data_IF_109884369440
#
_entry.id   IF_109884369440
#
_cell.length_a   1.000
_cell.length_b   1.000
_cell.length_c   1.000
_cell.angle_alpha   90.00
_cell.angle_beta   90.00
_cell.angle_gamma   90.00
#
_symmetry.space_group_name_H-M   'P 1'
#
loop_
_entity.id
_entity.type
_entity.pdbx_description
1 polymer ?
#
# COMPACT_ATOMS: atom_id res chain seq x y z
N UNK A 1 27.74 -38.95 -33.62
CA UNK A 1 28.26 -38.55 -32.33
C UNK A 1 28.66 -37.16 -32.06
N UNK A 2 29.55 -36.34 -32.94
CA UNK A 2 29.73 -35.10 -33.10
C UNK A 2 29.26 -34.13 -33.33
N UNK A 3 27.85 -34.00 -33.65
CA UNK A 3 26.78 -33.35 -34.25
C UNK A 3 25.94 -33.23 -32.88
N UNK A 4 25.41 -34.30 -32.79
CA UNK A 4 24.55 -34.91 -31.01
C UNK A 4 25.27 -33.54 -29.94
N UNK A 5 26.03 -33.95 -29.97
CA UNK A 5 27.33 -33.38 -28.63
C UNK A 5 27.26 -31.63 -28.75
N UNK A 6 27.69 -31.07 -30.20
CA UNK A 6 27.22 -30.16 -30.40
C UNK A 6 25.78 -28.95 -30.57
N UNK A 7 24.25 -29.79 -30.58
CA UNK A 7 23.08 -29.69 -30.28
C UNK A 7 22.79 -29.49 -29.26
N UNK A 8 23.17 -30.57 -27.77
CA UNK A 8 23.56 -30.41 -26.76
C UNK A 8 23.97 -29.45 -26.34
N UNK A 9 25.51 -28.74 -26.74
CA UNK A 9 25.83 -27.84 -26.08
C UNK A 9 25.43 -26.66 -26.05
N UNK A 10 24.60 -26.20 -27.55
CA UNK A 10 23.92 -25.06 -27.81
C UNK A 10 22.68 -24.90 -26.90
N UNK A 11 21.78 -26.34 -26.48
CA UNK A 11 20.97 -26.58 -25.59
C UNK A 11 21.04 -26.10 -24.12
N UNK A 12 22.44 -25.87 -23.96
CA UNK A 12 22.65 -25.63 -22.66
C UNK A 12 22.93 -24.30 -22.40
N UNK A 13 23.47 -23.27 -23.47
CA UNK A 13 23.07 -21.88 -23.85
C UNK A 13 22.27 -21.31 -23.52
N UNK A 14 20.90 -21.62 -23.54
CA UNK A 14 19.32 -21.26 -23.31
C UNK A 14 18.95 -21.22 -22.11
N UNK A 15 20.00 -22.30 -21.11
CA UNK A 15 19.22 -21.84 -19.66
C UNK A 15 19.21 -20.32 -19.19
N UNK A 16 18.50 -20.18 -19.50
CA UNK A 16 17.71 -18.53 -18.79
C UNK A 16 17.75 -18.56 -17.41
N UNK A 17 18.94 -17.79 -16.60
CA UNK A 17 18.89 -17.78 -15.22
C UNK A 17 17.77 -16.95 -14.93
N UNK A 18 16.62 -17.76 -14.47
CA UNK A 18 15.26 -16.31 -13.80
C UNK A 18 16.13 -15.71 -12.94
N UNK A 19 15.83 -14.74 -13.52
CA UNK A 19 16.18 -13.78 -12.50
C UNK A 19 15.74 -13.68 -10.90
N UNK A 20 16.31 -13.36 -9.99
CA UNK A 20 16.01 -13.62 -8.84
C UNK A 20 14.36 -12.62 -8.26
N UNK A 21 13.71 -12.87 -7.44
CA UNK A 21 12.75 -11.70 -7.08
C UNK A 21 13.77 -10.51 -6.34
N UNK A 22 14.80 -10.83 -5.80
CA UNK A 22 15.52 -9.94 -5.11
C UNK A 22 15.95 -9.39 -6.12
N UNK A 23 16.89 -10.19 -7.09
CA UNK A 23 17.62 -9.16 -8.15
C UNK A 23 16.48 -7.92 -8.98
N UNK A 24 15.36 -8.36 -9.34
CA UNK A 24 14.48 -7.52 -10.02
C UNK A 24 13.79 -6.76 -9.07
N UNK A 25 14.17 -6.45 -7.43
CA UNK A 25 13.71 -5.76 -7.00
C UNK A 25 15.05 -4.77 -6.38
N UNK A 26 16.12 -5.22 -6.48
CA UNK A 26 17.35 -4.15 -6.23
C UNK A 26 17.55 -3.57 -7.56
N UNK A 27 17.20 -3.87 -8.41
CA UNK A 27 17.26 -3.24 -10.25
C UNK A 27 16.59 -2.46 -10.09
N UNK A 28 14.99 -3.02 -9.53
CA UNK A 28 14.17 -1.55 -10.10
C UNK A 28 14.50 -0.23 -8.81
N UNK A 29 14.76 -0.53 -7.37
CA UNK A 29 14.89 0.33 -6.39
C UNK A 29 16.14 1.37 -7.15
N UNK A 30 17.70 0.53 -7.81
CA UNK A 30 18.19 1.51 -8.44
C UNK A 30 17.71 2.52 -9.28
N UNK A 31 16.97 1.60 -10.09
CA UNK A 31 16.14 2.25 -11.58
C UNK A 31 15.62 3.75 -10.75
N UNK A 32 15.04 3.82 -9.59
CA UNK A 32 13.87 4.30 -9.24
C UNK A 32 14.61 5.73 -8.55
N UNK A 33 15.65 5.58 -7.36
CA UNK A 33 16.56 5.77 -6.30
C UNK A 33 17.39 7.08 -7.36
N UNK A 34 16.31 8.40 -6.45
CA UNK A 34 17.15 9.92 -7.33
C UNK A 34 16.12 9.97 -8.45
N UNK A 35 15.63 9.39 -8.66
CA UNK A 35 14.63 9.92 -9.81
C UNK A 35 13.39 11.00 -9.68
N UNK A 36 13.56 11.82 -10.39
CA UNK A 36 12.91 13.10 -10.30
C UNK A 36 11.17 12.27 -10.45
N UNK A 37 9.95 13.03 -9.57
CA UNK A 37 9.29 12.49 -9.88
C UNK A 37 8.22 14.27 -10.37
N UNK A 38 7.17 13.54 -11.90
CA UNK A 38 6.75 14.82 -12.49
C UNK A 38 5.43 14.94 -12.45
N UNK A 39 4.76 15.80 -11.17
CA UNK A 39 3.57 16.11 -10.94
C UNK A 39 2.79 16.56 -12.31
N UNK A 40 1.44 16.57 -12.48
CA UNK A 40 0.51 16.90 -13.38
C UNK A 40 0.41 18.81 -13.30
N UNK A 41 0.33 19.61 -14.17
CA UNK A 41 0.04 20.86 -13.90
C UNK A 41 -0.96 21.25 -13.78
N UNK A 42 -2.26 20.48 -13.57
CA UNK A 42 -3.58 20.32 -12.90
C UNK A 42 -4.14 19.13 -12.11
N UNK A 43 -3.31 19.38 -11.38
CA UNK A 43 -4.01 18.09 -10.08
C UNK A 43 -4.84 18.52 -9.24
N UNK A 44 -5.83 18.26 -9.53
CA UNK A 44 -7.54 19.04 -8.20
C UNK A 44 -7.54 18.14 -6.99
N UNK A 45 -6.87 18.33 -6.10
CA UNK A 45 -7.20 17.83 -4.58
C UNK A 45 -8.67 17.59 -4.00
N UNK A 46 -9.23 16.86 -3.84
CA UNK A 46 -10.64 17.25 -3.02
C UNK A 46 -10.59 16.26 -1.90
N UNK A 47 -11.34 16.35 -0.81
CA UNK A 47 -11.83 15.71 0.51
C UNK A 47 -13.06 14.63 -0.01
N UNK A 48 -12.44 13.26 -0.30
CA UNK A 48 -13.67 12.07 -0.21
C UNK A 48 -14.20 12.22 -1.56
N UNK A 49 -13.55 13.13 -3.15
CA UNK A 49 -14.25 13.44 -4.28
C UNK A 49 -15.31 14.37 -4.44
N UNK A 50 -15.80 15.26 -3.22
CA UNK A 50 -16.45 16.05 -3.27
C UNK A 50 -16.38 17.89 -3.07
N UNK A 51 -15.38 18.11 -2.17
CA UNK A 51 -14.68 19.15 -1.95
C UNK A 51 -13.38 19.56 -2.34
N UNK A 52 -13.33 20.42 -3.19
CA UNK A 52 -12.01 21.06 -3.40
C UNK A 52 -11.21 21.51 -2.52
N UNK A 53 -9.98 21.20 -2.30
CA UNK A 53 -9.18 22.05 -1.31
C UNK A 53 -7.52 22.50 -1.64
N UNK A 54 -7.25 23.23 -1.33
CA UNK A 54 -6.12 24.24 -1.74
C UNK A 54 -4.79 22.86 -1.23
N UNK A 55 -4.20 22.22 -2.13
CA UNK A 55 -3.08 21.64 -0.98
C UNK A 55 -1.52 21.88 -2.02
N UNK A 56 -0.92 22.75 -1.50
CA UNK A 56 0.37 22.70 -1.31
C UNK A 56 1.46 21.96 -1.22
N UNK A 57 2.67 21.47 -2.40
CA UNK A 57 3.75 20.97 -1.51
C UNK A 57 4.94 21.67 -2.08
N UNK A 58 4.96 22.81 -2.09
CA UNK A 58 6.04 23.61 -2.18
C UNK A 58 7.29 23.60 -0.83
N UNK A 59 6.83 23.48 0.35
CA UNK A 59 7.83 24.03 1.38
C UNK A 59 8.62 22.78 1.99
N UNK A 60 8.18 21.44 1.71
CA UNK A 60 8.12 20.33 2.74
C UNK A 60 9.73 19.70 2.25
N UNK A 61 10.84 19.29 3.30
CA UNK A 61 11.55 18.57 2.70
C UNK A 61 11.14 17.49 2.23
N UNK A 62 10.41 16.42 3.23
CA UNK A 62 9.94 15.35 2.36
C UNK A 62 8.53 15.11 2.36
N UNK A 63 7.78 14.27 0.91
CA UNK A 63 6.58 14.03 0.65
C UNK A 63 6.67 12.67 0.41
N UNK A 64 5.46 12.14 1.31
CA UNK A 64 4.96 10.54 0.93
C UNK A 64 4.16 10.72 -0.70
N UNK A 65 4.34 10.39 -1.68
CA UNK A 65 3.43 9.93 -2.77
C UNK A 65 3.20 8.66 -3.28
N UNK A 66 1.54 8.42 -3.20
CA UNK A 66 1.28 7.14 -3.90
C UNK A 66 0.89 7.33 -4.96
N UNK A 67 0.68 6.40 -5.79
CA UNK A 67 -0.22 6.26 -7.02
C UNK A 67 -0.75 5.26 -6.77
N UNK A 68 -2.36 5.06 -6.84
CA UNK A 68 -3.26 3.96 -7.22
C UNK A 68 -3.90 3.72 -8.52
N UNK A 69 -3.23 2.72 -9.07
CA UNK A 69 -3.78 2.40 -10.15
C UNK A 69 -5.25 1.57 -10.46
N UNK A 70 -5.87 1.39 -11.39
CA UNK A 70 -7.28 1.14 -11.66
C UNK A 70 -7.47 -0.56 -12.01
N UNK A 71 -5.91 -1.03 -11.89
CA UNK A 71 -6.07 -2.99 -12.66
C UNK A 71 -6.45 -3.22 -10.68
N UNK A 72 -7.41 -4.75 -10.84
CA UNK A 72 -8.06 -5.03 -9.52
C UNK A 72 -8.78 -4.69 -8.79
N UNK A 73 -8.22 -5.07 -7.44
CA UNK A 73 -9.28 -5.04 -6.45
C UNK A 73 -9.24 -3.69 -5.33
N UNK A 74 -9.92 -2.22 -5.92
CA UNK A 74 -9.67 -1.10 -5.80
C UNK A 74 -9.22 -1.05 -4.07
N UNK A 75 -10.61 -1.66 -3.06
CA UNK A 75 -10.57 -1.63 -2.02
C UNK A 75 -8.88 -2.51 -1.51
N UNK A 76 -8.48 -3.05 -1.60
CA UNK A 76 -7.73 -4.22 -1.58
C UNK A 76 -5.76 -3.29 -1.07
N UNK A 77 -5.89 -2.60 -2.21
CA UNK A 77 -4.68 -1.86 -2.65
C UNK A 77 -4.90 -0.48 -1.91
N UNK A 78 -5.86 0.32 -1.88
CA UNK A 78 -6.26 1.80 -1.40
C UNK A 78 -5.93 1.37 0.21
N UNK A 79 -6.17 0.33 1.35
CA UNK A 79 -5.72 0.25 2.63
C UNK A 79 -5.64 1.95 3.86
N UNK A 80 -7.30 2.43 3.64
CA UNK A 80 -7.10 3.93 3.92
C UNK A 80 -6.78 3.83 5.36
N UNK A 81 -7.21 2.72 6.24
CA UNK A 81 -6.83 2.52 7.56
C UNK A 81 -5.69 2.63 7.86
N UNK A 82 -4.93 2.18 7.30
CA UNK A 82 -3.15 1.77 7.70
C UNK A 82 -2.47 3.25 7.23
N UNK A 83 -3.46 3.84 5.94
CA UNK A 83 -2.28 4.97 5.45
C UNK A 83 -3.01 6.05 6.58
N UNK A 84 -3.93 6.22 7.58
CA UNK A 84 -4.40 7.16 8.77
C UNK A 84 -3.79 6.93 10.09
N UNK A 85 -2.89 5.35 10.05
CA UNK A 85 -2.27 5.02 11.44
C UNK A 85 -0.98 5.34 11.10
N UNK A 86 -0.20 5.18 9.54
CA UNK A 86 1.15 5.42 9.18
C UNK A 86 1.12 7.40 9.42
N UNK A 87 0.25 7.81 9.05
CA UNK A 87 0.61 9.19 8.81
C UNK A 87 0.16 9.58 10.53
N UNK A 88 -0.32 9.36 11.37
CA UNK A 88 -0.34 9.69 12.63
C UNK A 88 0.46 9.33 13.42
N UNK A 89 1.52 8.05 12.84
CA UNK A 89 3.15 7.47 13.84
C UNK A 89 3.94 8.43 13.34
N UNK A 90 3.92 9.29 11.74
CA UNK A 90 5.25 10.10 11.33
C UNK A 90 4.84 11.80 11.97
N UNK A 91 3.23 12.14 12.05
CA UNK A 91 2.63 13.43 12.50
C UNK A 91 3.60 12.83 14.09
N UNK A 92 3.57 12.12 15.19
CA UNK A 92 3.87 12.06 16.42
C UNK A 92 5.39 11.56 16.42
N UNK A 93 6.10 11.42 15.43
CA UNK A 93 7.39 11.07 15.63
C UNK A 93 8.14 12.44 14.84
N UNK A 94 7.51 12.98 14.09
CA UNK A 94 8.29 14.27 13.10
C UNK A 94 7.83 15.59 13.87
N UNK A 95 8.96 16.71 14.40
CA UNK A 95 8.05 18.21 14.93
C UNK A 95 7.74 18.62 13.55
N UNK A 96 7.91 18.18 12.22
CA UNK A 96 7.51 19.03 11.37
C UNK A 96 6.62 18.16 10.55
N UNK A 97 5.70 19.24 9.11
CA UNK A 97 4.31 18.23 8.57
C UNK A 97 5.02 17.51 7.49
N UNK A 98 4.86 16.19 6.88
CA UNK A 98 5.22 15.39 6.07
C UNK A 98 3.91 15.21 4.96
N UNK A 99 3.96 15.60 3.95
CA UNK A 99 2.62 16.03 3.10
C UNK A 99 2.39 14.51 2.77
N UNK A 100 1.07 14.23 2.47
CA UNK A 100 1.05 12.76 2.09
C UNK A 100 0.24 12.81 1.13
N UNK A 101 0.42 12.63 0.00
CA UNK A 101 0.03 12.92 -1.96
C UNK A 101 -0.67 11.69 -2.59
N UNK A 102 -1.72 11.80 -2.67
CA UNK A 102 -2.26 10.61 -2.56
C UNK A 102 -3.21 10.74 -4.60
N UNK A 103 -2.50 10.23 -5.28
CA UNK A 103 -3.40 10.04 -6.78
C UNK A 103 -4.05 8.79 -6.90
N UNK A 104 -5.63 8.75 -7.27
CA UNK A 104 -5.86 7.41 -6.78
C UNK A 104 -6.69 7.05 -9.13
N UNK A 105 -6.16 6.63 -9.99
CA UNK A 105 -6.38 6.35 -10.89
C UNK A 105 -7.67 5.39 -11.30
N UNK A 106 -9.09 5.67 -10.80
CA UNK A 106 -10.44 4.85 -10.40
C UNK A 106 -10.54 3.99 -11.54
N UNK A 107 -11.13 3.20 -11.24
CA UNK A 107 -11.88 2.20 -12.41
C UNK A 107 -13.06 2.47 -13.09
N UNK A 108 -13.92 2.58 -11.49
CA UNK A 108 -14.91 2.98 -11.07
C UNK A 108 -15.09 4.35 -9.83
N UNK A 109 -15.07 5.54 -10.23
CA UNK A 109 -15.23 6.79 -9.56
C UNK A 109 -16.21 7.07 -8.39
N UNK A 110 -17.46 6.12 -8.61
CA UNK A 110 -18.44 5.75 -7.79
C UNK A 110 -18.09 4.86 -6.59
N UNK A 111 -17.23 3.75 -6.86
CA UNK A 111 -16.53 2.89 -5.86
C UNK A 111 -15.99 3.84 -4.99
N UNK A 112 -14.84 4.53 -5.74
CA UNK A 112 -14.05 5.08 -5.02
C UNK A 112 -14.30 6.19 -3.89
N UNK A 113 -14.90 7.05 -4.23
CA UNK A 113 -16.21 7.68 -3.66
C UNK A 113 -16.63 7.20 -2.17
N UNK A 114 -17.40 5.72 -2.80
CA UNK A 114 -17.92 5.18 -1.96
C UNK A 114 -16.93 4.75 -0.76
N UNK A 115 -15.88 4.37 -0.72
CA UNK A 115 -14.46 3.69 0.05
C UNK A 115 -14.09 4.41 0.84
N UNK A 116 -13.69 6.10 -0.01
CA UNK A 116 -12.99 7.45 0.83
C UNK A 116 -14.19 7.90 2.13
N UNK A 117 -15.59 7.70 1.92
CA UNK A 117 -16.24 8.01 2.50
C UNK A 117 -16.79 6.87 3.72
N UNK A 118 -16.43 5.60 3.48
CA UNK A 118 -17.10 4.81 4.40
C UNK A 118 -16.14 4.86 5.26
N UNK A 119 -14.69 5.00 5.09
CA UNK A 119 -13.42 4.75 5.46
C UNK A 119 -13.33 6.17 6.29
N UNK A 120 -13.90 7.26 6.14
CA UNK A 120 -14.03 8.37 6.99
C UNK A 120 -12.36 8.93 6.10
N UNK A 121 -11.92 8.36 4.94
CA UNK A 121 -10.97 9.10 4.34
C UNK A 121 -11.03 10.62 4.64
N UNK A 122 -10.62 11.73 5.51
CA UNK A 122 -10.73 13.06 5.44
C UNK A 122 -9.23 14.21 4.70
N UNK A 123 -8.65 13.42 4.31
CA UNK A 123 -7.25 13.62 3.69
C UNK A 123 -7.36 13.84 2.42
N UNK A 124 -6.71 14.91 1.44
CA UNK A 124 -6.63 15.17 0.56
C UNK A 124 -6.12 14.27 -0.93
N UNK A 125 -7.01 13.75 -1.67
CA UNK A 125 -7.11 13.30 -2.63
C UNK A 125 -7.04 13.54 -4.28
N UNK A 126 -6.51 13.53 -5.08
CA UNK A 126 -5.92 14.07 -6.30
C UNK A 126 -6.78 12.46 -7.25
N UNK A 127 -8.59 12.77 -7.89
CA UNK A 127 -8.79 11.48 -8.81
C UNK A 127 -8.38 12.03 -9.89
N UNK A 128 -7.25 11.19 -10.69
CA UNK A 128 -6.74 11.45 -11.77
C UNK A 128 -7.49 10.23 -12.67
N UNK A 129 -8.65 10.91 -13.11
CA UNK A 129 -9.48 10.12 -14.21
C UNK A 129 -8.56 9.63 -15.48
N UNK A 130 -7.87 10.57 -16.00
CA UNK A 130 -6.63 10.17 -17.45
C UNK A 130 -5.81 9.75 -17.10
N UNK A 131 -5.24 9.48 -15.49
CA UNK A 131 -3.63 8.70 -15.41
C UNK A 131 -2.90 9.48 -15.86
N UNK A 132 -2.66 10.84 -16.12
CA UNK A 132 -1.76 12.05 -16.01
C UNK A 132 -0.63 11.70 -15.11
N UNK A 133 -0.95 11.24 -13.98
CA UNK A 133 0.36 11.08 -13.51
C UNK A 133 1.67 9.90 -13.67
N UNK A 134 0.63 8.93 -13.46
CA UNK A 134 0.99 7.37 -14.24
C UNK A 134 2.06 7.82 -15.76
N UNK A 135 1.33 8.70 -16.85
CA UNK A 135 1.52 8.92 -18.01
C UNK A 135 3.09 9.82 -17.92
N UNK A 136 3.12 10.64 -17.03
CA UNK A 136 4.51 11.66 -16.75
C UNK A 136 5.53 10.64 -16.56
N UNK A 137 4.56 9.72 -15.38
CA UNK A 137 6.17 8.76 -14.67
C UNK A 137 6.33 7.61 -15.07
N UNK A 138 5.36 6.93 -15.32
CA UNK A 138 6.03 5.36 -15.96
C UNK A 138 5.84 4.57 -14.70
N UNK A 139 5.22 4.27 -13.99
CA UNK A 139 5.48 3.80 -12.57
C UNK A 139 4.82 2.33 -12.87
N UNK A 140 5.59 1.62 -11.58
CA UNK A 140 6.15 0.53 -11.50
C UNK A 140 4.78 -0.37 -12.14
N UNK A 141 4.63 -1.51 -12.27
CA UNK A 141 3.07 -2.25 -12.35
C UNK A 141 3.00 -2.76 -11.31
N UNK A 142 4.02 -3.18 -10.69
CA UNK A 142 3.52 -3.38 -8.89
C UNK A 142 3.52 -2.77 -8.38
N UNK A 143 2.22 -2.89 -7.64
CA UNK A 143 1.61 -1.66 -6.69
C UNK A 143 2.47 -1.87 -5.53
N UNK A 144 3.19 -2.79 -5.52
CA UNK A 144 3.70 -2.67 -3.54
C UNK A 144 5.36 -1.47 -4.35
N UNK A 145 5.89 -1.35 -5.29
CA UNK A 145 6.71 0.13 -5.67
C UNK A 145 5.90 1.29 -6.34
N UNK A 146 4.62 1.28 -6.65
CA UNK A 146 3.96 2.57 -6.73
C UNK A 146 4.26 3.54 -5.43
N UNK A 147 4.03 3.57 -4.44
CA UNK A 147 4.92 4.63 -3.39
C UNK A 147 6.42 5.46 -3.16
N UNK A 148 6.47 6.25 -3.07
CA UNK A 148 7.71 7.22 -2.96
C UNK A 148 7.44 7.71 -1.86
N UNK A 149 8.69 7.73 -1.29
CA UNK A 149 9.00 8.78 -0.39
C UNK A 149 10.09 9.83 -1.32
N UNK A 150 10.07 11.15 -1.09
CA UNK A 150 10.59 12.12 -2.02
C UNK A 150 11.46 13.26 -1.29
N UNK A 151 12.17 13.61 -1.69
CA UNK A 151 12.76 14.72 -0.89
C UNK A 151 12.38 16.14 -1.46
N UNK A 152 12.57 17.48 -0.99
CA UNK A 152 11.73 18.39 -1.32
C UNK A 152 12.19 19.17 -2.82
N UNK A 153 13.06 18.32 -3.36
CA UNK A 153 13.43 18.30 -5.18
C UNK A 153 12.90 17.75 -6.36
N UNK A 154 11.74 16.84 -5.46
CA UNK A 154 10.76 15.86 -5.56
C UNK A 154 11.38 14.40 -6.12
N UNK A 155 13.13 14.27 -5.50
CA UNK A 155 13.52 12.93 -6.26
C UNK A 155 13.60 12.21 -5.17
N UNK A 156 13.22 10.78 -5.32
CA UNK A 156 13.28 9.71 -4.82
C UNK A 156 13.86 9.14 -3.83
N UNK A 157 13.85 9.51 -2.71
CA UNK A 157 14.47 8.94 -1.29
C UNK A 157 14.55 7.74 -0.96
N UNK A 158 13.02 7.24 -0.90
CA UNK A 158 12.81 5.60 -1.01
C UNK A 158 12.30 5.50 -1.69
N UNK A 159 11.85 4.13 -2.22
CA UNK A 159 10.71 3.40 -2.83
C UNK A 159 9.95 2.12 -2.35
N UNK A 160 8.77 1.96 -2.47
CA UNK A 160 8.17 1.02 -1.67
C UNK A 160 7.17 1.36 -0.77
N UNK A 161 6.27 0.69 -0.70
CA UNK A 161 4.46 0.64 0.11
C UNK A 161 4.58 0.82 1.88
N UNK A 162 4.82 1.76 2.52
CA UNK A 162 5.15 1.26 3.75
C UNK A 162 4.06 1.23 4.87
N UNK A 163 2.43 0.97 4.05
CA UNK A 163 1.93 0.26 4.61
C UNK A 163 1.47 -0.91 4.66
N UNK A 164 2.30 -1.47 3.14
CA UNK A 164 2.79 -3.18 3.15
C UNK A 164 3.49 -3.82 3.61
N UNK A 165 4.61 -2.84 4.06
CA UNK A 165 6.01 -3.39 4.26
C UNK A 165 6.75 -2.81 5.56
N UNK A 166 6.74 -3.76 6.64
CA UNK A 166 6.94 -2.99 7.89
C UNK A 166 8.78 -2.37 7.67
N UNK A 167 9.35 -3.18 6.63
CA UNK A 167 10.92 -2.67 6.33
C UNK A 167 11.03 -1.71 6.02
N UNK A 168 9.91 -1.37 4.67
CA UNK A 168 9.91 -0.32 4.06
C UNK A 168 9.45 1.09 4.63
N UNK A 169 8.48 0.92 5.78
CA UNK A 169 7.81 1.90 7.08
C UNK A 169 9.15 2.45 7.56
N UNK A 170 9.72 1.31 8.17
CA UNK A 170 11.06 1.39 9.11
C UNK A 170 12.07 2.47 7.92
N UNK A 171 12.22 1.72 6.88
CA UNK A 171 12.96 2.97 6.11
C UNK A 171 12.89 4.56 5.58
N UNK A 172 11.49 4.68 5.57
CA UNK A 172 10.88 5.98 5.64
C UNK A 172 10.77 6.55 6.64
N UNK A 173 10.75 5.91 7.76
CA UNK A 173 11.24 6.70 9.22
C UNK A 173 12.46 7.26 9.69
N UNK A 174 13.14 5.99 9.30
CA UNK A 174 14.98 6.45 9.15
C UNK A 174 15.56 7.20 8.51
N UNK A 175 14.83 7.62 7.21
CA UNK A 175 15.34 8.89 6.28
C UNK A 175 14.35 10.10 6.92
N UNK A 176 13.25 10.46 7.13
CA UNK A 176 12.53 11.43 8.12
C UNK A 176 13.30 11.95 9.08
N UNK A 177 13.57 10.75 9.79
CA UNK A 177 14.83 11.42 10.97
C UNK A 177 16.02 11.34 11.24
N UNK A 178 16.44 11.72 9.86
CA UNK A 178 18.07 12.07 9.58
C UNK A 178 18.64 10.84 10.06
N UNK A 179 18.00 9.15 10.31
CA UNK A 179 18.91 8.21 10.69
C UNK A 179 18.66 8.06 12.02
N UNK A 180 18.39 8.96 13.10
CA UNK A 180 17.40 8.50 14.25
C UNK A 180 16.65 7.25 14.40
N UNK A 181 17.53 5.89 14.79
CA UNK A 181 16.40 4.95 15.42
C UNK A 181 15.61 5.37 15.77
N UNK A 182 14.33 5.80 15.79
CA UNK A 182 13.17 6.47 16.78
C UNK A 182 12.59 4.74 16.94
N UNK A 183 12.79 4.15 17.46
CA UNK A 183 11.89 2.53 17.89
C UNK A 183 10.43 3.42 17.96
N UNK A 184 9.04 3.32 17.52
CA UNK A 184 8.24 3.61 17.29
C UNK A 184 7.98 2.25 18.45
N UNK A 185 7.39 2.41 19.32
CA UNK A 185 7.23 1.03 20.09
C UNK A 185 5.59 0.94 19.51
N UNK A 186 5.61 0.26 18.44
CA UNK A 186 3.87 -0.18 17.67
C UNK A 186 3.40 -0.24 19.03
N UNK A 187 2.40 0.03 19.86
CA UNK A 187 1.76 -0.20 21.17
C UNK A 187 0.93 -1.82 20.53
N UNK A 188 1.46 -3.17 21.13
CA UNK A 188 1.11 -4.41 20.90
C UNK A 188 0.12 -4.31 21.89
N UNK A 189 -1.21 -4.72 21.44
CA UNK A 189 -2.59 -4.89 22.40
C UNK A 189 -2.08 -7.25 22.73
N UNK A 190 -3.28 -7.26 23.68
CA UNK A 190 -3.64 -8.76 23.64
C UNK A 190 -4.63 -8.87 23.06
N UNK A 191 -4.88 -10.43 22.82
CA UNK A 191 -5.83 -10.68 21.83
C UNK A 191 -6.36 -11.46 22.56
N UNK A 192 -8.04 -12.05 22.90
CA UNK A 192 -8.17 -13.56 23.17
C UNK A 192 -9.69 -14.27 22.04
N UNK A 193 -9.58 -14.82 21.79
CA UNK A 193 -10.84 -15.76 21.23
C UNK A 193 -11.71 -16.59 21.81
N UNK A 194 -12.93 -16.48 22.33
CA UNK A 194 -13.72 -17.48 22.48
C UNK A 194 -13.86 -18.82 21.95
N UNK A 195 -13.43 -18.69 20.63
CA UNK A 195 -13.45 -20.06 20.32
C UNK A 195 -12.27 -20.07 19.07
N UNK A 196 -11.71 -21.08 18.42
CA UNK A 196 -10.48 -21.23 17.81
C UNK A 196 -10.90 -22.09 16.53
N UNK A 197 -12.01 -22.89 16.86
CA UNK A 197 -12.66 -23.47 16.06
C UNK A 197 -14.18 -23.76 15.89
N UNK A 198 -14.63 -23.37 14.30
CA UNK A 198 -15.90 -23.66 14.52
C UNK A 198 -16.46 -24.71 13.85
N UNK A 199 -17.05 -25.86 13.76
CA UNK A 199 -17.27 -26.77 12.92
C UNK A 199 -18.98 -26.05 12.70
N UNK A 200 -19.42 -26.35 11.22
CA UNK A 200 -20.03 -26.05 10.60
C UNK A 200 -21.45 -27.13 10.13
N UNK A 201 -20.39 -28.58 10.68
CA UNK A 201 -21.43 -29.69 10.13
C UNK A 201 -21.46 -29.89 8.61
N UNK A 202 -22.38 -31.13 8.47
CA UNK A 202 -22.86 -30.87 7.21
C UNK A 202 -24.18 -30.80 7.06
N UNK A 203 -24.18 -29.50 5.99
CA UNK A 203 -25.44 -28.75 5.30
C UNK A 203 -26.05 -28.28 3.89
N UNK A 204 -26.63 -28.38 3.65
CA UNK A 204 -26.82 -28.32 2.03
C UNK A 204 -26.30 -27.14 1.44
N UNK A 205 -25.82 -27.30 0.35
CA UNK A 205 -25.27 -26.27 -0.82
C UNK A 205 -26.26 -24.61 -0.52
N UNK A 206 -27.62 -24.66 -0.45
CA UNK A 206 -28.26 -24.19 -0.86
C UNK A 206 -28.68 -23.29 0.51
N UNK A 207 -28.38 -23.57 1.70
CA UNK A 207 -28.61 -23.25 3.27
C UNK A 207 -27.10 -22.31 3.38
N UNK A 208 -27.65 -21.14 3.91
CA UNK A 208 -26.27 -20.23 4.43
C UNK A 208 -26.29 -20.51 6.00
N UNK A 209 -25.16 -20.75 6.72
CA UNK A 209 -24.74 -20.79 7.94
C UNK A 209 -24.50 -19.97 8.43
N UNK A 210 -24.50 -19.49 9.79
CA UNK A 210 -23.99 -18.47 10.29
C UNK A 210 -23.69 -18.69 11.80
N UNK A 211 -22.09 -18.19 12.32
CA UNK A 211 -21.31 -18.56 13.39
C UNK A 211 -21.04 -17.29 13.80
N UNK A 212 -20.87 -17.12 15.05
CA UNK A 212 -20.36 -16.23 15.82
C UNK A 212 -19.39 -16.77 16.71
N UNK A 213 -18.20 -16.12 17.04
CA UNK A 213 -17.20 -15.48 17.63
C UNK A 213 -16.97 -14.59 18.00
N UNK A 214 -16.17 -13.81 19.36
CA UNK A 214 -16.11 -13.22 20.30
C UNK A 214 -14.45 -13.06 20.15
N UNK A 215 -14.27 -11.70 19.66
CA UNK A 215 -12.76 -11.20 19.83
C UNK A 215 -13.01 -10.02 21.22
N UNK A 216 -12.12 -10.16 22.31
CA UNK A 216 -11.30 -9.58 23.31
C UNK A 216 -10.25 -8.92 23.28
N UNK A 217 -10.25 -7.67 23.41
CA UNK A 217 -9.02 -6.77 23.62
C UNK A 217 -8.52 -7.26 25.33
N UNK A 218 -7.47 -8.04 25.52
CA UNK A 218 -7.61 -8.33 26.96
C UNK A 218 -6.06 -7.61 27.07
N UNK A 219 -5.38 -6.98 26.28
CA UNK A 219 -4.24 -5.74 26.62
C UNK A 219 -4.80 -4.07 26.96
N UNK A 220 -3.51 -3.25 27.12
CA UNK A 220 -3.91 -1.99 27.52
C UNK A 220 -4.07 -0.94 26.55
N UNK A 221 -3.69 -1.54 24.85
CA UNK A 221 -3.46 -0.63 23.91
C UNK A 221 -5.10 -0.93 23.08
N UNK A 222 -5.28 -0.06 22.61
CA UNK A 222 -6.59 -0.10 21.43
C UNK A 222 -5.93 -1.07 20.55
N UNK A 223 -7.35 -2.30 20.46
CA UNK A 223 -7.28 -3.03 18.97
C UNK A 223 -7.47 -2.49 18.30
N UNK A 224 -6.73 -3.02 17.04
CA UNK A 224 -7.50 -2.16 15.65
C UNK A 224 -7.09 -3.19 14.40
N UNK A 225 -8.32 -4.06 14.33
CA UNK A 225 -8.03 -5.18 13.08
C UNK A 225 -7.91 -4.32 11.55
N UNK A 226 -7.10 -4.16 10.92
CA UNK A 226 -6.47 -3.73 9.68
C UNK A 226 -7.46 -4.48 8.49
N UNK A 227 -7.73 -5.61 8.68
CA UNK A 227 -8.05 -6.55 7.49
C UNK A 227 -8.50 -8.28 8.19
N UNK A 228 -9.38 -8.67 7.71
CA UNK A 228 -9.85 -10.57 7.49
C UNK A 228 -10.07 -10.86 6.54
N UNK A 229 -9.14 -11.63 6.68
CA UNK A 229 -8.95 -12.81 4.95
C UNK A 229 -9.26 -14.38 5.56
N UNK A 230 -10.36 -14.28 4.64
CA UNK A 230 -10.98 -16.37 4.40
C UNK A 230 -10.31 -16.78 3.59
N UNK A 231 -9.60 -18.10 4.11
CA UNK A 231 -8.79 -18.43 3.05
C UNK A 231 -9.72 -19.72 1.72
N UNK A 232 -11.18 -18.93 1.58
CA UNK A 232 -11.77 -19.26 0.70
C UNK A 232 -12.96 -18.30 0.15
N UNK A 233 -13.68 -17.83 -0.89
CA UNK A 233 -14.39 -16.82 -1.33
C UNK A 233 -16.07 -17.85 -0.81
N UNK A 234 -16.14 -18.86 0.06
CA UNK A 234 -17.00 -19.25 0.61
C UNK A 234 -17.81 -18.63 1.87
N UNK A 235 -17.13 -18.02 2.56
CA UNK A 235 -17.04 -17.46 3.86
C UNK A 235 -17.35 -15.87 4.07
N UNK A 236 -18.16 -15.41 4.74
CA UNK A 236 -18.14 -13.92 4.95
C UNK A 236 -18.17 -13.54 6.38
N UNK A 237 -17.47 -12.33 6.48
CA UNK A 237 -17.30 -11.98 7.57
C UNK A 237 -18.14 -10.55 8.00
N UNK A 238 -19.18 -10.72 9.04
CA UNK A 238 -19.52 -9.55 9.18
C UNK A 238 -19.13 -9.45 10.57
N UNK A 239 -18.92 -8.15 11.02
CA UNK A 239 -18.60 -7.09 12.33
C UNK A 239 -20.03 -6.41 12.91
N UNK A 240 -20.42 -7.09 14.09
CA UNK A 240 -21.99 -6.99 14.34
C UNK A 240 -21.73 -6.00 15.75
#
# INVERSE_FOLDING_TARGET
MRYLCLLLCVFALFSSCKESEKDKIARLVEEWEGKEILFPAHSFFTIQGKDTVDFSLADADYKVVTYIDSVGCTSCKLQLLRWKLFMQEVDSTLNRPVPFVFYFHPKDMKELRYITRRDAFVYPVCFDEKDDFNRLNHFPDEMTFQTFLLDKDNRVAAIGNPVHNPKVKELYLKVLTGGEVVKAETPITKVSLDVTSIDFGSFPQSEKQERKFTLTNTGQHVLVIYDVITSCGCLSLIHI
#
